data_IF_621302128036
#
_entry.id   IF_621302128036
#
_cell.length_a   1.000
_cell.length_b   1.000
_cell.length_c   1.000
_cell.angle_alpha   90.00
_cell.angle_beta   90.00
_cell.angle_gamma   90.00
#
_symmetry.space_group_name_H-M   'P 1'
#
loop_
_entity.id
_entity.type
_entity.pdbx_description
1 polymer ?
#
# COMPACT_ATOMS: atom_id res chain seq x y z
N UNK A 1 -18.65 16.74 -4.94
CA UNK A 1 -17.41 16.15 -4.42
C UNK A 1 -17.38 15.56 -3.03
N UNK A 2 -17.34 14.42 -2.43
CA UNK A 2 -17.15 14.33 -1.28
C UNK A 2 -15.73 14.22 -1.07
N UNK A 3 -14.99 14.35 0.24
CA UNK A 3 -13.69 14.64 0.41
C UNK A 3 -13.80 13.31 1.77
N UNK A 4 -12.72 12.56 1.59
CA UNK A 4 -12.61 11.22 2.50
C UNK A 4 -10.59 11.35 2.76
N UNK A 5 -10.49 10.93 3.66
CA UNK A 5 -8.98 10.73 4.30
C UNK A 5 -9.38 9.58 4.69
N UNK A 6 -8.67 8.58 3.84
CA UNK A 6 -8.05 7.19 4.27
C UNK A 6 -6.55 7.07 5.02
N UNK A 7 -7.01 6.00 6.03
CA UNK A 7 -5.03 6.05 6.37
C UNK A 7 -5.56 4.34 7.22
N UNK A 8 -4.35 3.69 7.09
CA UNK A 8 -4.03 2.31 7.42
C UNK A 8 -2.64 2.42 7.98
N UNK A 9 -2.06 1.98 9.09
CA UNK A 9 -1.26 1.39 9.77
C UNK A 9 -0.97 -0.63 9.97
N UNK A 10 0.12 -0.88 9.58
CA UNK A 10 -0.11 -2.07 9.75
C UNK A 10 1.13 -2.45 10.28
N UNK A 11 1.51 -3.35 11.22
CA UNK A 11 2.83 -3.78 12.28
C UNK A 11 2.91 -5.22 12.29
N UNK A 12 4.47 -6.00 11.82
CA UNK A 12 4.37 -7.07 11.15
C UNK A 12 5.77 -7.49 11.93
N UNK A 13 5.87 -8.40 12.73
CA UNK A 13 7.33 -9.35 13.32
C UNK A 13 7.27 -10.43 12.19
N UNK A 14 7.89 -10.28 11.12
CA UNK A 14 8.39 -11.13 10.34
C UNK A 14 9.61 -12.18 10.92
N UNK A 15 8.81 -13.52 10.42
CA UNK A 15 9.90 -14.40 11.36
C UNK A 15 10.85 -15.28 10.66
N UNK A 16 10.19 -14.97 9.09
CA UNK A 16 11.23 -15.95 8.22
C UNK A 16 11.19 -14.85 7.02
N UNK A 17 12.22 -15.12 6.34
CA UNK A 17 12.12 -14.28 4.97
C UNK A 17 10.71 -14.34 3.90
N UNK A 18 10.04 -13.64 4.10
CA UNK A 18 8.95 -13.94 3.46
C UNK A 18 8.24 -12.51 2.19
N UNK A 19 7.29 -13.28 1.87
CA UNK A 19 6.81 -12.28 0.16
C UNK A 19 5.48 -11.87 0.45
N UNK A 20 5.31 -10.27 0.68
CA UNK A 20 4.44 -9.77 0.73
C UNK A 20 3.72 -9.26 -0.53
N UNK A 21 2.34 -9.12 -0.61
CA UNK A 21 1.81 -8.69 -1.52
C UNK A 21 0.13 -7.85 -1.11
N UNK A 22 0.17 -6.29 -0.97
CA UNK A 22 -1.05 -6.01 0.11
C UNK A 22 -1.54 -4.97 -1.49
N UNK A 23 -2.87 -5.18 -0.78
CA UNK A 23 -4.03 -4.24 -1.73
C UNK A 23 -4.43 -2.52 -0.90
N UNK A 24 -3.80 -1.92 -0.49
CA UNK A 24 -4.58 -0.88 0.34
C UNK A 24 -4.60 0.51 -0.35
N UNK A 25 -3.88 0.51 -0.95
CA UNK A 25 -3.56 2.19 -1.99
C UNK A 25 -5.35 2.34 -2.62
N UNK A 26 -5.49 3.31 -2.24
CA UNK A 26 -6.84 3.26 -2.67
C UNK A 26 -6.70 3.36 -4.60
N UNK A 27 -7.99 2.62 -4.94
CA UNK A 27 -8.19 2.30 -6.79
C UNK A 27 -8.43 3.45 -7.75
N UNK A 28 -8.06 3.19 -8.64
CA UNK A 28 -7.68 4.07 -9.92
C UNK A 28 -9.56 4.19 -10.35
N UNK A 29 -10.19 4.92 -9.71
CA UNK A 29 -12.28 4.79 -10.50
C UNK A 29 -11.88 6.28 -11.33
N UNK A 30 -12.37 6.06 -12.45
CA UNK A 30 -12.94 7.38 -12.84
C UNK A 30 -14.04 8.61 -12.36
N UNK A 31 -14.36 8.07 -11.02
CA UNK A 31 -15.42 8.63 -10.23
C UNK A 31 -14.82 9.26 -9.02
N UNK A 32 -13.25 9.21 -8.37
CA UNK A 32 -12.78 9.38 -7.80
C UNK A 32 -11.36 9.88 -8.13
N UNK A 33 -11.13 10.94 -7.18
CA UNK A 33 -9.42 11.51 -7.55
C UNK A 33 -8.44 11.37 -6.47
N UNK A 34 -7.34 10.86 -6.49
CA UNK A 34 -6.67 10.74 -5.46
C UNK A 34 -6.22 12.36 -5.43
N UNK A 35 -6.18 12.98 -4.56
CA UNK A 35 -5.43 14.37 -4.19
C UNK A 35 -4.38 14.64 -3.58
N UNK A 36 -4.17 13.66 -2.74
CA UNK A 36 -2.74 13.53 -1.80
C UNK A 36 -2.96 11.99 -1.99
N UNK A 37 -1.29 11.19 -1.89
CA UNK A 37 -0.97 9.90 -1.40
C UNK A 37 0.37 9.89 -0.89
N UNK A 38 0.65 8.87 0.08
CA UNK A 38 1.81 8.57 0.78
C UNK A 38 1.91 6.97 0.67
N UNK A 39 2.68 6.06 0.63
CA UNK A 39 2.81 5.19 0.85
C UNK A 39 4.46 4.89 1.77
N UNK A 40 4.30 4.33 2.80
CA UNK A 40 5.61 4.07 3.54
C UNK A 40 5.88 2.34 3.61
N UNK A 41 7.38 1.92 3.75
CA UNK A 41 7.63 0.42 4.25
C UNK A 41 9.02 0.84 4.85
N UNK A 42 8.81 0.13 5.84
CA UNK A 42 10.06 0.79 7.06
C UNK A 42 10.79 -0.36 7.00
N UNK A 43 11.10 -1.15 6.32
CA UNK A 43 12.05 -2.08 5.70
C UNK A 43 12.79 -2.07 4.56
N UNK A 44 13.76 -1.45 4.17
CA UNK A 44 14.70 -0.87 2.68
C UNK A 44 14.36 -1.82 2.10
N UNK A 45 13.69 -2.03 1.71
CA UNK A 45 13.12 -3.07 0.91
C UNK A 45 12.22 -2.83 -0.89
N UNK A 46 13.15 -2.98 -1.88
CA UNK A 46 12.52 -2.64 -2.87
C UNK A 46 10.98 -3.05 -3.44
N UNK A 47 9.97 -2.11 -3.61
CA UNK A 47 9.35 -2.02 -3.75
C UNK A 47 8.04 -2.17 -5.09
N UNK A 48 7.38 -3.39 -5.66
CA UNK A 48 7.12 -3.93 -7.00
C UNK A 48 5.43 -3.24 -7.02
N UNK A 49 5.54 -1.87 -8.16
CA UNK A 49 3.52 -1.41 -7.80
C UNK A 49 3.63 -2.82 -9.26
N UNK A 50 1.64 -2.65 -8.91
CA UNK A 50 0.94 -3.24 -9.95
C UNK A 50 -0.18 -2.40 -10.19
N UNK A 51 -0.89 -2.51 -10.69
CA UNK A 51 -2.64 -2.26 -11.23
C UNK A 51 -3.16 -2.92 -12.36
N UNK A 52 -4.19 -3.61 -11.68
CA UNK A 52 -4.94 -4.10 -12.16
C UNK A 52 -5.90 -3.26 -13.17
N UNK A 53 -6.02 -3.48 -14.49
CA UNK A 53 -6.63 -2.89 -15.83
C UNK A 53 -8.06 -3.19 -15.73
N UNK A 54 -8.70 -3.91 -14.51
CA UNK A 54 -9.95 -4.24 -14.52
C UNK A 54 -10.63 -3.85 -13.74
N UNK A 55 -10.31 -3.68 -11.97
CA UNK A 55 -10.64 -3.03 -11.47
C UNK A 55 -10.27 -1.80 -10.93
N UNK A 56 -9.16 -1.40 -11.21
CA UNK A 56 -8.30 -0.32 -10.54
C UNK A 56 -7.81 -0.42 -9.77
N UNK A 57 -8.00 -1.55 -8.91
CA UNK A 57 -7.33 -2.06 -7.72
C UNK A 57 -5.46 -1.92 -8.05
N UNK A 58 -5.01 -1.21 -6.96
CA UNK A 58 -3.19 -1.41 -6.91
C UNK A 58 -2.72 -2.60 -5.45
N UNK A 59 -1.80 -3.18 -6.35
CA UNK A 59 -1.09 -4.15 -5.49
C UNK A 59 0.21 -3.55 -5.40
N UNK A 60 1.08 -3.51 -4.17
CA UNK A 60 2.55 -3.71 -4.25
C UNK A 60 3.13 -4.80 -3.40
N UNK A 61 4.09 -5.03 -3.79
CA UNK A 61 4.83 -6.53 -3.27
C UNK A 61 5.79 -6.14 -2.89
N UNK A 62 6.92 -6.74 -1.94
CA UNK A 62 8.27 -6.40 -1.63
C UNK A 62 8.69 -7.90 -1.17
N UNK A 63 10.03 -7.95 -0.95
CA UNK A 63 10.68 -9.25 0.07
C UNK A 63 11.18 -8.64 1.22
N UNK A 64 10.52 -9.27 2.59
CA UNK A 64 10.83 -9.15 4.00
C UNK A 64 11.93 -9.62 4.21
N UNK A 65 12.96 -9.23 5.22
CA UNK A 65 13.67 -10.27 5.32
C UNK A 65 13.04 -10.37 7.15
N UNK A 66 13.60 -10.97 7.95
CA UNK A 66 12.93 -11.30 9.54
C UNK A 66 13.33 -10.10 10.33
N UNK A 67 12.61 -9.58 10.70
CA UNK A 67 12.39 -8.27 11.89
C UNK A 67 10.96 -7.75 11.76
N UNK A 68 11.23 -6.77 12.39
CA UNK A 68 9.76 -5.60 12.27
C UNK A 68 9.83 -4.99 11.06
N UNK A 69 8.66 -4.86 10.58
CA UNK A 69 7.77 -4.04 9.34
C UNK A 69 6.93 -3.31 9.71
N UNK A 70 6.84 -2.10 9.35
CA UNK A 70 5.85 -1.22 9.44
C UNK A 70 5.38 -0.67 7.48
N UNK A 71 3.64 -0.94 7.56
CA UNK A 71 2.91 -0.37 6.29
C UNK A 71 2.11 0.47 6.89
N UNK A 72 2.97 2.10 6.31
CA UNK A 72 2.04 3.00 6.51
C UNK A 72 1.42 4.08 5.24
N UNK A 73 0.22 3.09 4.71
CA UNK A 73 -0.42 4.07 3.71
C UNK A 73 -1.67 5.64 4.61
N UNK A 74 -1.51 6.66 3.74
CA UNK A 74 -2.54 8.23 3.35
C UNK A 74 -2.67 8.32 2.51
N UNK A 75 -4.08 8.50 2.11
CA UNK A 75 -4.38 9.72 0.97
C UNK A 75 -5.68 9.80 1.50
N UNK A 76 -5.99 11.00 0.95
CA UNK A 76 -7.12 12.55 0.42
C UNK A 76 -7.85 11.77 -1.19
N UNK A 77 -9.09 11.75 -0.56
CA UNK A 77 -9.55 11.01 -2.16
C UNK A 77 -10.93 11.63 -2.08
#
# INVERSE_FOLDING_TARGET
>A
MHRSTVETVLEYQVLAPTHFCFNLESAHWPTQEILSERLAVSSNVDVHSYTDPGSGNRFFRFDAPPGPLLVDYQAEV
#
